data_IF_640237390351
#
_entry.id   IF_640237390351
#
_cell.length_a   1.000
_cell.length_b   1.000
_cell.length_c   1.000
_cell.angle_alpha   90.00
_cell.angle_beta   90.00
_cell.angle_gamma   90.00
#
_symmetry.space_group_name_H-M   'P 1'
#
loop_
_entity.id
_entity.type
_entity.pdbx_description
1 polymer ?
#
# COMPACT_ATOMS: atom_id res chain seq x y z
N UNK A 1 4.24 6.60 2.37
CA UNK A 1 2.87 5.41 2.62
C UNK A 1 3.78 5.30 3.75
N UNK A 2 3.49 4.47 4.88
CA UNK A 2 4.45 3.47 5.80
C UNK A 2 4.93 2.23 5.20
N UNK A 3 5.40 1.62 6.11
CA UNK A 3 6.11 0.23 5.69
C UNK A 3 4.89 -0.92 5.25
N UNK A 4 3.56 -1.35 6.30
CA UNK A 4 3.06 -2.18 6.26
C UNK A 4 2.10 -2.14 4.72
N UNK A 5 1.83 -0.47 4.60
CA UNK A 5 0.99 -0.30 3.47
C UNK A 5 1.90 -0.55 1.96
N UNK A 6 2.99 -0.46 2.00
CA UNK A 6 4.22 -0.84 0.97
C UNK A 6 4.32 -2.44 0.90
N UNK A 7 4.50 -2.89 1.78
CA UNK A 7 4.35 -4.55 1.91
C UNK A 7 3.21 -5.31 1.87
N UNK A 8 1.97 -4.55 1.76
CA UNK A 8 0.94 -4.99 1.33
C UNK A 8 0.86 -5.47 -0.71
N UNK A 9 1.12 -4.00 -0.99
CA UNK A 9 1.61 -3.72 -2.66
C UNK A 9 2.46 -4.56 -2.85
N UNK A 10 4.06 -5.06 -2.32
CA UNK A 10 4.67 -5.52 -2.95
C UNK A 10 4.47 -7.21 -2.70
N UNK A 11 3.73 -7.49 -1.88
CA UNK A 11 3.40 -8.61 -2.47
C UNK A 11 2.09 -9.42 -3.52
N UNK A 12 1.46 -8.26 -3.75
CA UNK A 12 0.79 -8.12 -5.43
C UNK A 12 1.69 -8.02 -6.40
N UNK A 13 2.99 -7.85 -6.15
CA UNK A 13 4.31 -6.97 -7.12
C UNK A 13 4.08 -7.57 -8.69
N UNK A 14 3.73 -8.87 -8.47
CA UNK A 14 4.10 -9.41 -9.78
C UNK A 14 2.53 -9.51 -10.72
N UNK A 15 1.48 -9.76 -10.26
CA UNK A 15 0.28 -9.35 -10.43
C UNK A 15 -0.20 -7.72 -11.15
N UNK A 16 0.31 -6.68 -10.17
CA UNK A 16 0.29 -5.34 -10.65
C UNK A 16 1.00 -5.25 -11.85
N UNK A 17 2.25 -6.01 -12.07
CA UNK A 17 3.36 -5.54 -13.03
C UNK A 17 2.81 -6.31 -14.11
N UNK A 18 1.86 -7.17 -14.38
CA UNK A 18 1.75 -8.01 -15.51
C UNK A 18 0.38 -7.56 -15.97
N UNK A 19 -0.35 -7.27 -15.35
CA UNK A 19 -1.98 -6.89 -15.16
C UNK A 19 -2.87 -5.53 -15.24
N UNK A 20 -1.88 -4.52 -14.32
CA UNK A 20 -2.18 -2.74 -14.06
C UNK A 20 -1.97 -2.18 -15.67
N UNK A 21 -2.91 -1.78 -15.57
CA UNK A 21 -3.12 -0.70 -16.70
C UNK A 21 -2.68 0.86 -15.95
N UNK A 22 -1.48 1.15 -16.27
CA UNK A 22 -0.70 2.30 -15.43
C UNK A 22 -1.30 3.54 -15.63
N UNK A 23 -2.01 3.79 -16.65
CA UNK A 23 -2.50 5.44 -17.63
C UNK A 23 -4.04 5.23 -16.74
N UNK A 24 -4.64 4.71 -16.60
CA UNK A 24 -6.20 4.70 -16.54
C UNK A 24 -6.44 4.76 -14.58
N UNK A 25 -5.16 3.99 -14.45
CA UNK A 25 -5.24 3.93 -12.70
C UNK A 25 -4.10 5.57 -12.33
N UNK A 26 -3.75 5.94 -12.96
CA UNK A 26 -3.21 7.27 -12.73
C UNK A 26 -4.45 8.66 -13.04
N UNK A 27 -5.02 8.11 -14.18
CA UNK A 27 -6.16 8.76 -14.64
C UNK A 27 -7.39 8.96 -13.26
N UNK A 28 -7.18 7.93 -12.70
CA UNK A 28 -8.49 7.16 -11.46
C UNK A 28 -7.62 7.91 -9.65
N UNK A 29 -6.73 8.15 -9.99
CA UNK A 29 -5.87 9.04 -8.82
C UNK A 29 -6.70 9.87 -8.43
N UNK A 30 -6.40 10.39 -7.08
CA UNK A 30 -6.97 11.55 -6.62
C UNK A 30 -6.61 12.98 -7.27
N UNK A 31 -6.93 13.99 -7.52
CA UNK A 31 -6.24 15.16 -8.34
C UNK A 31 -5.23 15.73 -7.13
N UNK A 32 -4.39 16.12 -7.80
CA UNK A 32 -2.76 16.63 -6.75
C UNK A 32 -2.22 15.64 -6.22
N UNK A 33 -2.48 14.16 -6.14
CA UNK A 33 -1.65 13.12 -5.41
C UNK A 33 -0.28 13.06 -6.38
N UNK A 34 -0.53 13.12 -7.45
CA UNK A 34 0.71 13.00 -8.37
C UNK A 34 1.04 14.42 -9.32
N UNK A 35 1.96 15.12 -9.06
CA UNK A 35 2.18 16.47 -9.96
C UNK A 35 2.38 16.30 -11.01
N UNK A 36 2.64 17.39 -11.81
CA UNK A 36 2.37 17.44 -13.54
C UNK A 36 3.64 16.79 -14.25
N UNK A 37 4.76 16.70 -13.67
CA UNK A 37 6.11 16.25 -14.06
C UNK A 37 6.10 14.52 -13.41
N UNK A 38 5.61 14.54 -12.85
CA UNK A 38 5.63 12.73 -12.28
C UNK A 38 4.66 12.17 -13.59
N UNK A 39 3.70 12.94 -13.46
CA UNK A 39 2.57 12.32 -14.64
C UNK A 39 2.89 12.23 -15.71
N UNK A 40 3.81 13.08 -16.58
CA UNK A 40 4.14 12.99 -18.09
C UNK A 40 5.26 11.92 -17.80
N UNK A 41 6.35 12.06 -16.90
CA UNK A 41 7.07 11.18 -16.00
C UNK A 41 6.53 9.86 -17.03
N UNK A 42 5.78 9.40 -15.90
CA UNK A 42 4.60 8.09 -16.39
C UNK A 42 4.73 7.92 -17.86
N UNK A 43 4.00 8.96 -18.47
CA UNK A 43 3.39 8.73 -19.89
C UNK A 43 4.22 8.79 -20.41
N UNK A 44 5.68 9.32 -20.87
CA UNK A 44 6.70 9.55 -21.21
C UNK A 44 7.50 8.48 -21.19
N UNK A 45 7.33 7.48 -20.45
CA UNK A 45 7.95 5.89 -19.92
C UNK A 45 7.69 4.92 -21.42
N UNK A 46 8.24 5.29 -22.64
CA UNK A 46 8.36 4.65 -23.66
C UNK A 46 8.49 2.72 -23.85
N UNK A 47 9.21 2.45 -22.95
CA UNK A 47 9.87 1.20 -22.90
C UNK A 47 8.85 -0.07 -23.08
N UNK A 48 7.99 -0.04 -21.54
CA UNK A 48 7.16 -1.28 -21.77
C UNK A 48 5.54 -0.75 -20.57
N UNK A 49 4.41 -0.99 -20.74
CA UNK A 49 3.76 -1.26 -19.43
C UNK A 49 4.19 -1.71 -18.06
N UNK A 50 4.94 -2.62 -17.89
CA UNK A 50 5.30 -3.16 -17.03
C UNK A 50 6.35 -1.62 -16.54
N UNK A 51 7.19 -1.07 -16.81
CA UNK A 51 8.15 -0.27 -16.73
C UNK A 51 6.90 0.77 -15.98
N UNK A 52 6.12 1.47 -16.70
CA UNK A 52 5.48 2.15 -16.47
C UNK A 52 4.58 2.18 -14.61
N UNK A 53 4.14 0.72 -14.90
CA UNK A 53 3.65 0.05 -13.67
C UNK A 53 4.21 0.40 -12.60
N UNK A 54 5.69 0.15 -12.77
CA UNK A 54 7.57 0.06 -11.61
C UNK A 54 7.33 1.57 -11.04
N UNK A 55 6.98 2.65 -12.29
CA UNK A 55 7.44 4.27 -11.76
C UNK A 55 6.19 4.27 -11.43
N UNK A 56 5.28 4.39 -11.41
CA UNK A 56 3.51 4.74 -10.57
C UNK A 56 3.92 4.50 -9.44
N UNK A 57 3.90 2.84 -9.26
CA UNK A 57 4.22 2.52 -7.61
C UNK A 57 5.37 3.27 -6.88
N UNK A 58 6.62 2.85 -7.86
CA UNK A 58 8.04 3.72 -7.12
C UNK A 58 7.62 5.56 -6.45
N UNK A 59 6.71 5.93 -7.25
CA UNK A 59 6.06 7.74 -7.05
C UNK A 59 5.48 7.24 -6.22
N UNK A 60 4.37 6.65 -5.74
CA UNK A 60 3.48 5.86 -4.70
C UNK A 60 4.11 5.98 -3.30
N UNK A 61 5.23 5.25 -3.22
CA UNK A 61 5.47 4.81 -2.22
C UNK A 61 6.94 6.03 -1.50
N UNK A 62 7.28 6.92 -2.73
CA UNK A 62 7.87 7.87 -1.92
C UNK A 62 6.77 9.23 -1.60
N UNK A 63 5.34 9.34 -2.02
CA UNK A 63 4.71 10.14 -1.13
C UNK A 63 4.68 10.08 0.22
N UNK A 64 4.09 11.10 0.63
CA UNK A 64 3.94 11.87 2.18
C UNK A 64 2.74 11.21 2.17
N UNK A 65 2.94 10.70 3.77
CA UNK A 65 1.93 9.76 4.11
C UNK A 65 0.49 10.30 4.28
N UNK A 66 0.64 11.87 4.84
CA UNK A 66 -0.54 13.14 5.08
C UNK A 66 -1.71 12.77 3.49
N UNK A 67 -0.93 12.46 2.53
CA UNK A 67 -1.67 12.33 1.36
C UNK A 67 -2.48 11.04 0.84
N UNK A 68 -2.18 10.09 1.68
CA UNK A 68 -2.86 9.18 2.16
C UNK A 68 -2.33 8.37 0.59
N UNK A 69 -1.73 7.89 0.02
CA UNK A 69 -0.99 7.70 -1.24
C UNK A 69 -1.91 6.28 -1.70
N UNK A 70 -1.87 5.15 -0.49
CA UNK A 70 -2.11 4.08 -0.26
C UNK A 70 -3.78 3.69 -0.99
N UNK A 71 -4.26 4.53 0.20
CA UNK A 71 -5.69 4.67 -0.22
C UNK A 71 -6.44 5.15 -1.40
N UNK A 72 -5.54 6.27 -1.54
CA UNK A 72 -6.14 6.74 -3.23
C UNK A 72 -5.73 5.73 -4.61
N UNK A 73 -4.90 4.61 -4.28
CA UNK A 73 -4.12 4.00 -4.97
C UNK A 73 -5.12 2.77 -5.07
N UNK A 74 -5.79 2.13 -4.05
CA UNK A 74 -6.89 1.17 -4.23
C UNK A 74 -8.25 2.01 -3.99
N UNK A 75 -8.58 2.98 -4.14
CA UNK A 75 -9.57 3.38 -5.19
C UNK A 75 -9.43 3.69 -6.16
N UNK A 76 -8.14 4.06 -7.19
CA UNK A 76 -8.28 4.17 -8.02
C UNK A 76 -7.83 2.70 -9.30
N UNK A 77 -7.33 1.64 -8.25
CA UNK A 77 -7.41 0.62 -9.01
C UNK A 77 -9.08 -0.21 -9.29
N UNK A 78 -9.84 0.16 -7.71
CA UNK A 78 -11.08 -0.15 -7.87
C UNK A 78 -12.39 0.54 -8.58
N UNK A 79 -11.51 1.58 -9.33
CA UNK A 79 -12.37 2.38 -10.28
C UNK A 79 -12.00 2.17 -12.05
N UNK A 80 -11.07 1.38 -12.48
CA UNK A 80 -10.04 1.12 -13.39
C UNK A 80 -11.04 -0.10 -13.79
N UNK A 81 -11.47 -1.18 -13.28
CA UNK A 81 -12.14 -2.21 -13.97
C UNK A 81 -11.88 -3.22 -12.96
N UNK A 82 -13.26 -4.23 -13.21
CA UNK A 82 -13.80 -5.65 -12.54
C UNK A 82 -12.28 -5.89 -11.50
N UNK A 83 -11.14 -6.30 -13.02
CA UNK A 83 -10.23 -7.02 -12.34
C UNK A 83 -8.97 -6.60 -11.52
N UNK A 84 -9.00 -4.97 -11.32
CA UNK A 84 -8.49 -4.19 -10.47
C UNK A 84 -9.35 -3.78 -9.83
N UNK A 85 -10.42 -3.98 -9.12
CA UNK A 85 -11.38 -4.06 -8.35
C UNK A 85 -10.95 -5.36 -6.94
N UNK A 86 -11.15 -6.62 -7.74
CA UNK A 86 -10.50 -7.59 -7.13
C UNK A 86 -9.50 -7.73 -6.36
N UNK A 87 -8.55 -7.52 -7.30
CA UNK A 87 -6.59 -6.83 -6.81
C UNK A 87 -6.69 -5.94 -5.30
N UNK A 88 -7.39 -4.99 -5.85
CA UNK A 88 -7.95 -3.88 -4.71
C UNK A 88 -7.89 -4.30 -3.54
N UNK A 89 -9.12 -5.47 -3.70
CA UNK A 89 -9.99 -5.79 -2.51
C UNK A 89 -9.15 -6.66 -1.74
N UNK A 90 -8.19 -7.32 -2.48
CA UNK A 90 -7.27 -8.44 -1.98
C UNK A 90 -6.01 -7.76 -1.66
N UNK A 91 -5.30 -6.50 -1.73
CA UNK A 91 -4.54 -6.16 -1.32
C UNK A 91 -4.91 -5.20 0.27
N UNK A 92 -6.05 -4.74 -0.07
CA UNK A 92 -6.62 -4.39 1.23
C UNK A 92 -6.94 -5.66 2.53
N UNK A 93 -7.42 -6.27 1.85
CA UNK A 93 -7.56 -7.41 3.09
C UNK A 93 -6.13 -8.27 3.56
N UNK A 94 -5.02 -8.09 2.67
CA UNK A 94 -3.90 -8.53 3.41
C UNK A 94 -3.14 -7.78 4.41
N UNK A 95 -3.41 -6.32 4.02
CA UNK A 95 -3.11 -5.05 4.59
C UNK A 95 -3.52 -4.72 5.75
N UNK A 96 -5.26 -5.55 6.32
CA UNK A 96 -6.16 -5.86 7.32
C UNK A 96 -5.54 -6.88 8.36
N UNK A 97 -5.39 -7.91 7.65
CA UNK A 97 -5.00 -9.20 8.29
C UNK A 97 -3.46 -9.09 8.76
N UNK A 98 -2.73 -8.18 8.43
CA UNK A 98 -1.05 -8.55 8.65
C UNK A 98 -0.78 -7.21 9.70
N UNK A 99 -2.03 -6.13 9.92
CA UNK A 99 -2.14 -5.56 10.68
C UNK A 99 -2.28 -5.77 12.14
N UNK A 100 -4.05 -6.69 11.91
CA UNK A 100 -4.81 -7.39 13.13
C UNK A 100 -3.11 -7.71 13.73
N UNK A 101 -2.54 -8.89 13.02
CA UNK A 101 -1.99 -9.87 13.58
C UNK A 101 -0.69 -9.03 14.25
N UNK A 102 -0.56 -8.05 13.67
CA UNK A 102 0.70 -7.08 14.24
C UNK A 102 0.32 -6.90 16.31
N UNK A 103 -0.91 -6.45 15.35
CA UNK A 103 -1.59 -5.73 16.94
C UNK A 103 -1.67 -6.83 17.96
N UNK A 104 -2.56 -8.09 17.26
CA UNK A 104 -2.53 -8.83 18.63
C UNK A 104 -1.01 -9.56 19.56
N UNK A 105 0.68 -9.47 18.27
CA UNK A 105 1.42 -9.90 19.02
C UNK A 105 1.86 -8.83 19.80
N UNK A 106 1.54 -7.24 19.81
CA UNK A 106 2.00 -6.47 20.47
C UNK A 106 1.48 -6.49 22.21
N UNK A 107 -0.31 -6.82 21.73
CA UNK A 107 -1.04 -6.66 23.08
C UNK A 107 -0.34 -7.97 24.14
N UNK A 108 0.00 -9.25 23.30
CA UNK A 108 0.27 -10.39 24.12
C UNK A 108 2.02 -9.76 24.92
N UNK A 109 2.65 -9.24 24.41
CA UNK A 109 4.14 -9.25 25.26
C UNK A 109 4.26 -7.70 26.57
N UNK A 110 2.42 -6.74 26.38
CA UNK A 110 2.79 -6.07 27.13
C UNK A 110 1.79 -6.60 28.37
N UNK A 111 1.11 -7.93 28.45
CA UNK A 111 0.57 -9.34 29.55
C UNK A 111 1.80 -9.18 30.63
N UNK A 112 2.81 -9.59 29.95
CA UNK A 112 4.20 -9.87 30.47
C UNK A 112 4.78 -9.43 31.39
N UNK A 113 4.41 -7.97 31.53
CA UNK A 113 5.01 -6.88 32.28
C UNK A 113 4.72 -6.30 33.66
N UNK A 114 3.84 -6.88 34.29
CA UNK A 114 3.01 -6.68 35.59
C UNK A 114 2.99 -8.06 36.81
N UNK A 115 4.15 -8.91 36.82
CA UNK A 115 4.87 -9.15 37.88
C UNK A 115 5.45 -8.84 38.28
N UNK A 116 5.30 -7.19 39.56
CA UNK A 116 5.86 -6.24 40.53
C UNK A 116 5.93 -7.74 41.53
N UNK A 117 6.62 -8.38 41.97
CA UNK A 117 7.56 -8.30 43.28
C UNK A 117 6.93 -7.51 44.40
N UNK A 118 6.12 -9.27 45.33
CA UNK A 118 5.65 -9.10 46.44
C UNK A 118 6.23 -10.64 46.83
N UNK A 119 7.31 -10.81 47.32
CA UNK A 119 7.19 -11.36 49.02
C UNK A 119 8.91 -11.14 48.99
N UNK A 120 9.01 -10.02 49.93
CA UNK A 120 9.97 -9.92 50.83
C UNK A 120 10.02 -9.30 52.08
N UNK A 121 8.85 -10.03 53.29
CA UNK A 121 9.07 -9.96 54.56
C UNK A 121 7.88 -10.83 55.03
N UNK A 122 8.76 -11.92 55.51
CA UNK A 122 8.38 -12.26 56.94
C UNK A 122 9.87 -13.10 57.53
#
# INVERSE_FOLDING_TARGET
MDKQKQLAIEHYKAALMDSMHPLSVMDNLCAGLLSVVEQEFIKESQTTRRDRNRELISILFRKREELEPFEHFIQALKKTDTNHEILAKDILQTYKHDNDAAVLQNISRTSDAEETNYDLQM
#
